data_IF_121275144038
#
_entry.id   IF_121275144038
#
_cell.length_a   1.000
_cell.length_b   1.000
_cell.length_c   1.000
_cell.angle_alpha   90.00
_cell.angle_beta   90.00
_cell.angle_gamma   90.00
#
_symmetry.space_group_name_H-M   'P 1'
#
loop_
_entity.id
_entity.type
_entity.pdbx_description
1 polymer ?
#
# COMPACT_ATOMS: atom_id res chain seq x y z
N UNK A 1 18.21 -0.62 -2.93
CA UNK A 1 18.30 -0.24 -1.53
C UNK A 1 16.82 -0.76 -0.63
N UNK A 2 15.78 -0.58 -0.93
CA UNK A 2 15.07 -1.32 -0.48
C UNK A 2 14.73 -2.38 -0.18
N UNK A 3 15.31 -3.32 -1.21
CA UNK A 3 15.00 -4.91 -1.03
C UNK A 3 15.91 -5.07 0.58
N UNK A 4 16.99 -4.62 0.66
CA UNK A 4 18.23 -4.93 1.75
C UNK A 4 17.19 -4.49 2.95
N UNK A 5 16.95 -3.08 3.22
CA UNK A 5 15.88 -2.59 4.23
C UNK A 5 15.03 -3.69 4.55
N UNK A 6 13.88 -3.72 3.45
CA UNK A 6 12.79 -4.70 3.89
C UNK A 6 12.86 -6.15 4.47
N UNK A 7 14.49 -6.79 3.57
CA UNK A 7 14.83 -8.31 3.91
C UNK A 7 15.51 -7.97 5.70
N UNK A 8 15.72 -7.12 6.10
CA UNK A 8 16.38 -7.08 7.46
C UNK A 8 15.37 -7.36 8.22
N UNK A 9 13.98 -6.27 8.12
CA UNK A 9 13.05 -6.04 8.83
C UNK A 9 11.81 -7.50 9.18
N UNK A 10 12.25 -7.96 7.89
CA UNK A 10 11.16 -9.15 7.59
C UNK A 10 11.80 -9.88 8.04
N UNK A 11 13.25 -10.23 8.21
CA UNK A 11 13.95 -11.49 8.82
C UNK A 11 13.75 -11.16 10.13
N UNK A 12 14.06 -10.19 10.48
CA UNK A 12 13.99 -10.18 12.22
C UNK A 12 12.64 -10.46 12.59
N UNK A 13 11.70 -9.98 12.22
CA UNK A 13 9.82 -10.82 12.36
C UNK A 13 9.79 -12.05 12.63
N UNK A 14 10.56 -12.54 11.28
CA UNK A 14 10.69 -14.05 11.63
C UNK A 14 11.85 -14.92 13.02
N UNK A 15 12.57 -13.99 13.19
CA UNK A 15 13.30 -14.50 14.31
C UNK A 15 12.06 -14.09 15.30
N UNK A 16 11.83 -13.47 15.40
CA UNK A 16 11.03 -12.92 16.51
C UNK A 16 9.62 -13.79 16.86
N UNK A 17 9.62 -14.37 15.80
CA UNK A 17 7.81 -15.46 15.84
C UNK A 17 8.34 -16.71 16.15
N UNK A 18 9.71 -17.38 15.79
CA UNK A 18 10.43 -18.25 16.25
C UNK A 18 10.53 -18.42 18.03
N UNK A 19 11.30 -17.03 18.14
CA UNK A 19 11.76 -17.08 19.71
C UNK A 19 10.17 -16.70 20.67
N UNK A 20 9.53 -16.59 19.73
CA UNK A 20 7.57 -16.42 21.00
C UNK A 20 7.52 -17.99 20.82
N UNK A 21 7.81 -18.94 19.86
CA UNK A 21 7.36 -20.34 19.73
C UNK A 21 5.88 -19.90 19.07
N UNK A 22 5.91 -18.71 18.03
CA UNK A 22 4.54 -18.71 16.96
C UNK A 22 4.85 -19.79 15.97
N UNK A 23 3.86 -20.57 15.43
CA UNK A 23 3.84 -20.99 14.83
C UNK A 23 3.50 -20.49 13.28
N UNK A 24 3.84 -20.60 12.38
CA UNK A 24 3.63 -19.50 10.69
C UNK A 24 3.27 -20.22 9.90
N UNK A 25 1.66 -20.42 9.59
CA UNK A 25 1.71 -20.88 8.23
C UNK A 25 1.34 -20.36 7.35
N UNK A 26 1.89 -20.35 5.66
CA UNK A 26 1.76 -19.69 4.69
C UNK A 26 0.31 -20.07 3.72
N UNK A 27 0.15 -19.34 3.54
CA UNK A 27 -0.86 -19.55 2.47
C UNK A 27 -2.01 -18.41 2.79
N UNK A 28 -3.32 -19.01 1.80
CA UNK A 28 -4.53 -17.86 2.10
C UNK A 28 -5.45 -18.97 2.99
N UNK A 29 -5.84 -18.34 4.18
CA UNK A 29 -6.65 -18.43 4.85
C UNK A 29 -8.67 -18.17 4.79
N UNK A 30 -9.09 -19.53 4.77
CA UNK A 30 -10.39 -19.31 4.30
C UNK A 30 -11.43 -19.90 5.59
N UNK A 31 -11.91 -19.25 5.82
CA UNK A 31 -13.03 -19.58 7.20
C UNK A 31 -13.86 -20.70 6.45
N UNK A 32 -13.57 -22.16 6.95
CA UNK A 32 -14.92 -23.21 6.52
C UNK A 32 -15.42 -23.30 7.71
N UNK A 33 -15.69 -22.82 8.73
CA UNK A 33 -16.49 -22.87 9.87
C UNK A 33 -16.55 -21.41 11.04
N UNK A 34 -17.05 -21.62 12.24
CA UNK A 34 -16.78 -21.04 13.25
C UNK A 34 -15.64 -20.91 13.82
N UNK A 35 -15.06 -22.15 13.78
CA UNK A 35 -13.67 -22.28 14.73
C UNK A 35 -13.02 -22.86 13.85
N UNK A 36 -12.56 -22.77 12.70
CA UNK A 36 -11.85 -23.82 11.12
C UNK A 36 -11.18 -23.06 10.18
N UNK A 37 -10.05 -22.44 9.64
CA UNK A 37 -9.41 -21.73 8.59
C UNK A 37 -8.72 -23.03 8.03
N UNK A 38 -8.88 -23.01 6.76
CA UNK A 38 -8.37 -23.53 6.19
C UNK A 38 -7.32 -22.60 5.09
N UNK A 39 -5.91 -22.98 5.21
CA UNK A 39 -5.03 -22.43 5.02
C UNK A 39 -4.19 -23.31 3.34
N UNK A 40 -4.68 -22.88 1.99
CA UNK A 40 -3.83 -23.14 0.95
C UNK A 40 -2.32 -22.11 0.44
N UNK A 41 -1.75 -23.62 0.75
CA UNK A 41 -0.02 -22.73 0.71
C UNK A 41 0.15 -23.56 -1.04
N UNK A 42 1.41 -23.50 -1.32
CA UNK A 42 2.38 -23.72 -2.56
C UNK A 42 2.28 -25.37 -2.15
N UNK A 43 2.67 -26.44 -0.57
CA UNK A 43 2.60 -27.40 -0.33
C UNK A 43 1.17 -28.36 -0.09
N UNK A 44 0.01 -27.52 -0.25
CA UNK A 44 -1.21 -28.41 0.10
C UNK A 44 -2.04 -27.36 0.51
N UNK A 45 -3.43 -27.96 1.25
CA UNK A 45 -4.08 -27.20 1.95
C UNK A 45 -4.25 -28.03 3.24
N UNK A 46 -4.15 -27.57 4.54
CA UNK A 46 -4.42 -27.65 5.90
C UNK A 46 -5.74 -27.23 6.77
N UNK A 47 -5.77 -27.83 7.64
CA UNK A 47 -7.63 -27.27 8.16
C UNK A 47 -6.98 -26.99 9.60
N UNK A 48 -6.75 -25.87 9.84
CA UNK A 48 -6.66 -25.40 11.41
C UNK A 48 -7.97 -25.03 11.95
N UNK A 49 -7.88 -25.08 13.49
CA UNK A 49 -9.06 -25.41 14.52
C UNK A 49 -8.51 -24.13 15.67
N UNK A 50 -9.22 -23.41 15.73
CA UNK A 50 -8.65 -22.79 17.04
C UNK A 50 -10.03 -22.13 17.84
N UNK A 51 -9.84 -21.81 19.65
CA UNK A 51 -10.56 -21.12 20.25
C UNK A 51 -10.88 -19.96 19.63
N UNK A 52 -9.87 -19.32 19.61
CA UNK A 52 -10.23 -17.60 19.23
C UNK A 52 -9.33 -17.03 18.09
N UNK A 53 -9.85 -16.28 17.19
CA UNK A 53 -9.31 -15.53 15.70
C UNK A 53 -9.15 -14.47 16.15
N UNK A 54 -8.22 -14.31 15.93
CA UNK A 54 -7.51 -12.15 15.18
C UNK A 54 -7.96 -12.03 13.85
N UNK A 55 -8.85 -11.52 13.35
CA UNK A 55 -8.80 -11.16 11.75
C UNK A 55 -8.09 -10.03 11.39
N UNK A 56 -6.63 -10.20 10.72
CA UNK A 56 -5.66 -9.08 10.56
C UNK A 56 -5.28 -9.27 9.36
N UNK A 57 -6.26 -8.97 8.00
CA UNK A 57 -5.60 -9.15 6.61
C UNK A 57 -5.85 -7.79 5.99
N UNK A 58 -5.29 -7.12 6.26
CA UNK A 58 -5.39 -5.72 6.10
C UNK A 58 -5.98 -4.84 5.12
N UNK A 59 -5.72 -4.26 4.31
CA UNK A 59 -6.50 -2.80 3.37
C UNK A 59 -5.74 -3.27 2.06
N UNK A 60 -6.08 -2.71 0.90
CA UNK A 60 -6.05 -2.90 -0.73
C UNK A 60 -5.90 -1.99 -1.30
N UNK A 61 -5.14 -1.13 -2.26
CA UNK A 61 -5.55 0.00 -3.34
C UNK A 61 -6.72 -0.17 -3.61
N UNK A 62 -7.73 1.25 -3.68
CA UNK A 62 -8.75 1.19 -4.24
C UNK A 62 -8.37 1.43 -5.74
N UNK A 63 -9.01 0.35 -6.88
CA UNK A 63 -9.18 0.80 -8.30
C UNK A 63 -10.21 1.73 -8.66
N UNK A 64 -9.91 3.20 -9.13
CA UNK A 64 -11.14 3.59 -9.44
C UNK A 64 -11.75 3.14 -10.76
N UNK A 65 -12.73 3.04 -11.15
CA UNK A 65 -13.70 2.80 -12.23
C UNK A 65 -13.42 3.23 -13.25
N UNK A 66 -13.25 2.89 -14.34
CA UNK A 66 -12.97 3.93 -15.94
C UNK A 66 -11.64 4.26 -16.33
N UNK A 67 -10.91 3.87 -15.28
CA UNK A 67 -9.40 4.12 -16.12
C UNK A 67 -8.95 2.60 -16.71
N UNK A 68 -8.06 2.72 -17.91
CA UNK A 68 -7.90 2.30 -18.46
C UNK A 68 -6.65 0.99 -18.09
N UNK A 69 -6.77 -0.27 -18.21
CA UNK A 69 -6.09 -1.03 -18.21
C UNK A 69 -4.37 -0.69 -19.03
N UNK A 70 -3.62 -0.09 -18.08
CA UNK A 70 -2.40 0.32 -19.01
C UNK A 70 -1.26 0.09 -17.80
N UNK A 71 0.15 -0.28 -18.40
CA UNK A 71 1.25 -0.32 -17.37
C UNK A 71 1.11 0.82 -16.44
N UNK A 72 1.44 2.32 -17.18
CA UNK A 72 1.40 3.19 -16.30
C UNK A 72 0.62 4.00 -15.52
N UNK A 73 -0.48 3.40 -15.42
CA UNK A 73 -1.39 3.38 -14.22
C UNK A 73 -1.20 2.43 -13.23
N UNK A 74 -0.88 2.96 -12.47
CA UNK A 74 0.36 2.08 -11.04
C UNK A 74 -0.41 2.76 -9.62
N UNK A 75 -0.64 1.54 -8.95
CA UNK A 75 -0.59 1.84 -7.46
C UNK A 75 0.75 2.20 -6.59
N UNK A 76 0.24 3.08 -5.24
CA UNK A 76 1.62 3.20 -4.45
C UNK A 76 2.61 2.07 -4.46
N UNK A 77 2.20 0.76 -4.35
CA UNK A 77 3.38 -0.72 -4.28
C UNK A 77 4.06 -0.44 -6.01
N UNK A 78 3.48 -0.25 -6.82
CA UNK A 78 3.73 0.09 -8.08
C UNK A 78 5.08 1.07 -8.45
N UNK A 79 4.62 2.29 -7.44
CA UNK A 79 4.78 3.75 -7.12
C UNK A 79 6.18 3.52 -6.76
N UNK A 80 6.96 2.71 -6.38
CA UNK A 80 8.11 2.05 -5.37
C UNK A 80 9.02 0.95 -6.35
N UNK A 81 8.38 0.96 -7.18
CA UNK A 81 9.30 -0.09 -8.39
C UNK A 81 9.40 0.36 -9.53
N UNK A 82 8.99 2.01 -9.93
CA UNK A 82 8.55 2.13 -11.37
C UNK A 82 10.72 2.50 -11.71
N UNK A 83 10.58 2.50 -13.07
CA UNK A 83 11.86 2.08 -14.01
C UNK A 83 12.26 3.90 -14.30
N UNK A 84 13.13 4.52 -14.34
CA UNK A 84 13.60 5.93 -14.66
C UNK A 84 12.42 6.30 -15.48
N UNK A 85 11.51 7.07 -15.96
CA UNK A 85 11.05 7.26 -16.83
C UNK A 85 11.54 9.45 -16.95
N UNK A 86 11.04 9.94 -17.96
CA UNK A 86 10.95 11.08 -18.41
C UNK A 86 9.60 11.67 -18.81
N UNK A 87 9.18 12.57 -18.28
CA UNK A 87 7.73 13.10 -18.09
C UNK A 87 7.22 13.23 -17.08
N UNK A 88 5.66 14.32 -17.14
CA UNK A 88 5.24 14.77 -15.17
C UNK A 88 4.44 13.38 -15.48
N UNK A 89 4.30 13.23 -13.93
CA UNK A 89 3.29 12.69 -12.82
C UNK A 89 2.19 12.89 -12.69
N UNK A 90 1.31 12.43 -12.45
CA UNK A 90 -0.76 12.91 -12.27
C UNK A 90 -0.45 11.59 -10.93
N UNK A 91 -0.66 12.33 -9.86
CA UNK A 91 -1.18 11.67 -8.44
C UNK A 91 -2.47 11.92 -8.45
N UNK A 92 -3.88 10.77 -8.48
CA UNK A 92 -4.98 10.55 -7.94
C UNK A 92 -5.19 10.29 -6.66
N UNK A 93 -5.41 11.78 -5.92
CA UNK A 93 -6.23 11.23 -4.41
C UNK A 93 -4.75 12.32 -3.84
N UNK A 94 -5.06 13.13 -3.26
CA UNK A 94 -4.80 13.96 -2.11
C UNK A 94 -4.61 13.91 -0.98
N UNK A 95 -4.35 11.89 -0.23
CA UNK A 95 -4.18 11.64 0.80
C UNK A 95 -3.21 11.66 1.19
N UNK A 96 -2.70 11.15 2.34
CA UNK A 96 -0.78 10.81 2.83
C UNK A 96 0.05 10.10 1.56
N UNK A 97 -0.43 9.27 1.20
CA UNK A 97 0.57 8.24 0.39
C UNK A 97 0.40 8.86 -0.98
N UNK A 98 -0.11 9.65 -1.30
CA UNK A 98 -0.20 10.29 -2.68
C UNK A 98 0.61 11.41 -2.88
N UNK A 99 0.53 12.29 -1.51
CA UNK A 99 1.12 13.05 -1.19
C UNK A 99 2.95 12.70 -0.79
N UNK A 100 2.71 11.88 -0.44
CA UNK A 100 4.36 10.99 0.06
C UNK A 100 5.05 11.00 -1.32
N UNK A 101 4.12 9.99 -2.15
CA UNK A 101 4.87 10.05 -3.36
C UNK A 101 5.20 11.61 -4.15
N UNK A 102 4.28 12.05 -4.06
CA UNK A 102 4.43 13.42 -4.73
C UNK A 102 6.28 14.04 -4.67
N UNK A 103 5.70 14.23 -3.44
CA UNK A 103 7.26 14.83 -2.93
C UNK A 103 8.43 13.94 -3.23
N UNK A 104 8.45 12.90 -2.85
CA UNK A 104 9.85 11.98 -3.83
C UNK A 104 9.77 12.18 -5.30
N UNK A 105 9.06 12.14 -5.57
CA UNK A 105 9.46 12.33 -7.73
C UNK A 105 9.66 13.74 -7.67
N UNK A 106 8.88 15.11 -7.20
CA UNK A 106 9.22 16.03 -7.30
C UNK A 106 10.51 16.01 -6.81
N UNK A 107 10.79 15.78 -5.57
CA UNK A 107 12.66 15.55 -5.47
C UNK A 107 13.34 15.19 -5.70
N UNK A 108 13.24 14.35 -6.94
CA UNK A 108 14.00 13.42 -7.77
C UNK A 108 13.92 14.11 -8.90
N UNK A 109 13.18 14.95 -9.34
CA UNK A 109 13.15 16.34 -10.95
C UNK A 109 12.17 15.77 -11.17
N UNK A 110 11.12 14.68 -11.14
CA UNK A 110 9.89 14.55 -12.06
C UNK A 110 8.60 16.13 -11.68
N UNK A 111 8.25 16.45 -12.53
CA UNK A 111 7.33 17.19 -12.54
C UNK A 111 6.08 16.46 -12.70
N UNK A 112 5.20 17.06 -10.81
CA UNK A 112 4.12 16.62 -10.63
C UNK A 112 2.99 17.29 -10.02
N UNK A 113 2.03 16.90 -10.22
CA UNK A 113 0.36 17.19 -10.38
C UNK A 113 -0.22 16.76 -9.49
N UNK A 114 -0.96 16.93 -8.46
CA UNK A 114 -2.10 16.09 -7.73
C UNK A 114 -3.53 16.39 -7.65
N UNK A 115 -4.02 15.98 -8.29
CA UNK A 115 -5.53 15.96 -7.87
C UNK A 115 -6.46 15.38 -6.77
N UNK A 116 -7.08 16.25 -6.49
CA UNK A 116 -8.01 15.71 -5.65
C UNK A 116 -9.63 16.15 -5.78
N UNK A 117 -10.34 15.16 -5.03
CA UNK A 117 -12.13 15.18 -5.49
C UNK A 117 -12.32 16.13 -4.43
N UNK A 118 -11.91 16.11 -3.04
CA UNK A 118 -12.04 17.00 -2.19
C UNK A 118 -11.85 18.14 -1.92
N UNK A 119 -12.50 19.31 -1.42
CA UNK A 119 -12.00 20.55 -1.05
C UNK A 119 -10.57 21.06 -0.64
N UNK A 120 -9.84 19.96 -0.11
CA UNK A 120 -8.68 20.18 0.57
C UNK A 120 -8.08 19.34 0.00
N UNK A 121 -6.31 19.40 -0.04
CA UNK A 121 -5.88 17.97 0.23
C UNK A 121 -5.84 17.58 2.27
N UNK A 122 -5.44 16.28 2.15
CA UNK A 122 -5.45 15.68 3.37
C UNK A 122 -6.55 15.91 4.41
N UNK A 123 -7.47 14.73 3.58
CA UNK A 123 -8.81 14.73 4.28
C UNK A 123 -9.00 14.13 5.56
N UNK A 124 -8.98 15.02 6.75
CA UNK A 124 -9.13 14.46 8.07
C UNK A 124 -7.61 15.00 8.88
N UNK A 125 -7.13 15.76 8.33
CA UNK A 125 -5.64 16.71 9.04
C UNK A 125 -6.42 18.40 9.24
N UNK A 126 -6.23 18.85 10.09
CA UNK A 126 -6.71 20.34 10.38
C UNK A 126 -6.61 21.29 9.26
N UNK A 127 -7.60 22.05 8.75
CA UNK A 127 -7.31 22.72 7.71
C UNK A 127 -6.35 24.07 7.93
N UNK A 128 -6.01 24.24 8.67
CA UNK A 128 -5.00 25.13 8.81
C UNK A 128 -3.86 25.00 8.51
N UNK A 129 -3.63 23.19 8.57
CA UNK A 129 -2.31 22.44 8.62
C UNK A 129 -2.26 21.73 7.31
N UNK A 130 -3.54 21.31 6.24
CA UNK A 130 -3.51 20.93 5.17
C UNK A 130 -3.85 21.96 4.12
N UNK A 131 -3.12 23.66 4.31
CA UNK A 131 -2.50 24.33 3.11
C UNK A 131 -1.38 24.46 2.76
N UNK A 132 -0.70 23.81 3.19
CA UNK A 132 0.85 23.88 2.93
C UNK A 132 1.07 23.00 1.45
N UNK A 133 -0.07 22.51 1.17
CA UNK A 133 0.35 21.41 -0.40
C UNK A 133 -0.22 22.21 -1.47
N UNK A 134 -0.03 23.38 -2.30
CA UNK A 134 -0.53 23.58 -3.03
C UNK A 134 -1.26 22.63 -4.13
N UNK A 135 -2.46 22.30 -4.19
CA UNK A 135 -2.64 21.50 -5.64
C UNK A 135 -2.93 22.61 -6.50
N UNK A 136 -2.34 22.07 -7.83
CA UNK A 136 -2.13 22.80 -9.20
C UNK A 136 -3.13 23.03 -9.53
N UNK A 137 -3.78 24.13 -9.20
CA UNK A 137 -4.19 24.73 -9.58
C UNK A 137 -4.50 25.37 -11.15
N UNK A 138 -5.34 24.77 -11.92
CA UNK A 138 -4.91 25.15 -13.67
C UNK A 138 -4.10 26.05 -14.04
N UNK A 139 -2.97 25.86 -14.92
CA UNK A 139 -3.04 26.52 -15.40
C UNK A 139 -3.22 26.27 -17.12
N UNK A 140 -4.45 26.52 -17.62
CA UNK A 140 -4.59 27.06 -19.24
C UNK A 140 -3.67 27.62 -20.14
#
# INVERSE_FOLDING_TARGET
MENSVVGKLTGGLTLLAKQRKVDVVRGVGRFVGPNVVEVTGTEGTERIRFEQCIIAAGSEAVRLPGLPDDPRVIDSSGALEIEPFTGPMLVIGGGIIGLEMACVYEALGTPVSVVELTGQLMPGCDPDRGAAARAAGSRA
#
